data_IF_579527272816
#
_entry.id   IF_579527272816
#
_cell.length_a   1.000
_cell.length_b   1.000
_cell.length_c   1.000
_cell.angle_alpha   90.00
_cell.angle_beta   90.00
_cell.angle_gamma   90.00
#
_symmetry.space_group_name_H-M   'P 1'
#
loop_
_entity.id
_entity.type
_entity.pdbx_description
1 polymer ?
#
# COMPACT_ATOMS: atom_id res chain seq x y z
N UNK A 1 -20.70 21.60 -22.87
CA UNK A 1 -19.69 19.99 -22.50
C UNK A 1 -19.52 20.81 -21.52
N UNK A 2 -19.17 20.85 -20.48
CA UNK A 2 -18.67 21.22 -19.29
C UNK A 2 -18.06 19.86 -18.57
N UNK A 3 -16.90 20.15 -18.72
CA UNK A 3 -15.91 19.36 -17.75
C UNK A 3 -15.53 19.72 -16.52
N UNK A 4 -16.50 19.01 -15.73
CA UNK A 4 -16.19 19.26 -14.19
C UNK A 4 -14.77 19.24 -13.87
N UNK A 5 -14.06 19.80 -13.73
CA UNK A 5 -12.74 20.10 -13.17
C UNK A 5 -12.54 19.99 -11.61
N UNK A 6 -13.67 19.35 -10.62
CA UNK A 6 -13.58 19.23 -9.39
C UNK A 6 -12.76 18.20 -8.57
N UNK A 7 -12.10 17.14 -9.66
CA UNK A 7 -11.70 16.10 -9.09
C UNK A 7 -10.00 15.70 -9.23
N UNK A 8 -9.69 17.14 -10.09
CA UNK A 8 -7.95 17.17 -9.84
C UNK A 8 -7.12 18.08 -9.11
N UNK A 9 -8.02 18.81 -8.49
CA UNK A 9 -7.65 20.18 -7.21
C UNK A 9 -8.00 19.03 -5.94
N UNK A 10 -8.02 17.84 -5.70
CA UNK A 10 -8.17 17.34 -4.37
C UNK A 10 -7.36 16.68 -4.72
N UNK A 11 -6.68 15.69 -5.61
CA UNK A 11 -5.38 14.73 -5.83
C UNK A 11 -4.28 15.53 -5.23
N UNK A 12 -4.06 16.91 -5.70
CA UNK A 12 -2.81 18.14 -5.35
C UNK A 12 -3.05 18.36 -4.38
N UNK A 13 -3.84 18.77 -3.09
CA UNK A 13 -4.28 18.99 -1.78
C UNK A 13 -3.76 17.47 -1.16
N UNK A 14 -4.23 16.11 -1.61
CA UNK A 14 -3.45 15.34 -0.74
C UNK A 14 -1.89 15.18 -0.75
N UNK A 15 -1.03 15.34 -1.72
CA UNK A 15 0.20 15.52 -2.12
C UNK A 15 0.58 16.21 -1.09
N UNK A 16 0.17 17.83 -0.84
CA UNK A 16 0.41 18.93 -0.34
C UNK A 16 0.59 18.16 1.08
N UNK A 17 -0.76 17.75 1.76
CA UNK A 17 -0.60 16.97 3.12
C UNK A 17 0.11 16.00 3.24
N UNK A 18 0.32 15.57 1.96
CA UNK A 18 1.75 14.47 2.63
C UNK A 18 2.93 15.22 3.04
N UNK A 19 3.69 15.89 2.02
CA UNK A 19 5.01 16.83 1.82
C UNK A 19 4.90 17.48 3.43
N UNK A 20 3.84 17.90 3.90
CA UNK A 20 4.01 18.55 5.00
C UNK A 20 3.34 17.54 6.45
N UNK A 21 3.63 16.39 6.40
CA UNK A 21 3.18 15.36 7.45
C UNK A 21 4.96 15.53 8.22
N UNK A 22 4.11 15.28 9.66
CA UNK A 22 5.73 14.96 10.71
C UNK A 22 6.22 13.70 10.37
N UNK A 23 5.63 13.02 9.42
CA UNK A 23 6.31 11.51 9.51
C UNK A 23 5.37 11.19 8.26
N UNK A 24 5.90 11.57 7.28
CA UNK A 24 5.13 10.79 5.64
C UNK A 24 5.47 9.20 5.60
N UNK A 25 4.42 8.64 5.22
CA UNK A 25 4.69 7.24 4.96
C UNK A 25 5.32 7.11 3.44
N UNK A 26 5.99 5.87 3.86
CA UNK A 26 6.98 5.46 2.83
C UNK A 26 6.39 5.41 1.52
N UNK A 27 5.26 4.90 1.59
CA UNK A 27 4.29 4.81 -0.11
C UNK A 27 2.44 5.08 0.91
N UNK A 28 2.17 5.81 -0.55
CA UNK A 28 1.29 6.53 -0.56
C UNK A 28 -0.03 5.31 -1.50
N UNK A 29 -0.88 4.81 -1.42
CA UNK A 29 -2.00 4.33 -1.89
C UNK A 29 -2.64 5.30 -2.64
N UNK A 30 -3.33 5.37 -3.24
CA UNK A 30 -4.33 6.58 -3.81
C UNK A 30 -5.08 5.80 -4.22
N UNK A 31 -6.32 6.04 -4.01
CA UNK A 31 -7.99 5.72 -4.22
C UNK A 31 -7.91 4.35 -3.46
N UNK A 32 -9.61 3.72 -3.23
CA UNK A 32 -9.85 2.55 -2.49
C UNK A 32 -9.62 1.18 -3.36
N UNK A 33 -9.87 1.76 -4.82
CA UNK A 33 -9.30 0.59 -5.69
C UNK A 33 -8.01 0.09 -5.24
N UNK A 34 -7.04 1.32 -5.63
CA UNK A 34 -5.14 0.55 -5.18
C UNK A 34 -5.49 -0.29 -3.74
N UNK A 35 -6.01 0.45 -2.67
CA UNK A 35 -6.29 0.16 -1.70
C UNK A 35 -6.01 -1.62 -1.43
N UNK A 36 -7.95 -1.67 -1.92
CA UNK A 36 -8.65 -3.17 -2.58
C UNK A 36 -7.90 -4.37 -2.77
N UNK A 37 -6.79 -3.37 -4.01
CA UNK A 37 -5.67 -4.29 -4.43
C UNK A 37 -4.62 -4.82 -3.94
N UNK A 38 -3.72 -3.84 -3.03
CA UNK A 38 -2.60 -4.09 -2.37
C UNK A 38 -3.21 -5.07 -1.17
N UNK A 39 -4.11 -4.70 -0.51
CA UNK A 39 -4.77 -5.47 0.94
C UNK A 39 -4.80 -6.78 0.14
N UNK A 40 -5.27 -7.14 -1.19
CA UNK A 40 -5.77 -8.66 -1.59
C UNK A 40 -4.10 -9.67 -1.69
N UNK A 41 -3.42 -8.65 -2.68
CA UNK A 41 -2.40 -9.31 -2.40
C UNK A 41 -1.08 -9.54 -1.01
N UNK A 42 -1.50 -8.63 -0.05
CA UNK A 42 -1.07 -8.75 1.18
C UNK A 42 -1.85 -10.45 1.87
N UNK A 43 -2.83 -10.05 2.28
CA UNK A 43 -3.76 -11.04 2.32
C UNK A 43 -3.41 -12.79 1.79
N UNK A 44 -2.69 -12.64 0.45
CA UNK A 44 -2.00 -13.62 -0.77
C UNK A 44 -1.07 -14.54 0.07
N UNK A 45 -0.26 -13.00 0.14
CA UNK A 45 1.36 -13.68 0.73
C UNK A 45 1.14 -13.84 1.66
N UNK A 46 0.45 -13.62 3.21
CA UNK A 46 0.44 -14.22 4.06
C UNK A 46 -0.13 -15.35 4.71
N UNK A 47 -0.72 -15.95 3.50
CA UNK A 47 -1.35 -17.28 3.80
C UNK A 47 -0.12 -17.45 2.90
N UNK A 48 0.34 -17.75 2.07
CA UNK A 48 1.37 -18.93 1.24
C UNK A 48 2.73 -18.22 2.49
N UNK A 49 3.11 -16.87 2.98
CA UNK A 49 3.75 -17.67 4.33
C UNK A 49 3.69 -18.33 5.55
N UNK A 50 2.22 -18.50 5.52
CA UNK A 50 1.92 -18.94 6.75
C UNK A 50 2.27 -20.74 6.41
N UNK A 51 1.75 -21.17 5.18
CA UNK A 51 1.47 -22.09 4.22
C UNK A 51 2.88 -22.70 4.79
N UNK A 52 4.01 -22.12 4.55
CA UNK A 52 5.69 -22.41 3.56
C UNK A 52 6.53 -22.40 5.18
N UNK A 53 5.51 -21.75 6.21
CA UNK A 53 6.66 -20.85 7.35
C UNK A 53 7.61 -22.16 7.79
N UNK A 54 7.19 -23.41 8.49
CA UNK A 54 8.29 -24.45 9.16
C UNK A 54 9.08 -24.37 7.82
N UNK A 55 8.75 -24.99 6.32
CA UNK A 55 10.08 -25.45 5.72
C UNK A 55 10.74 -23.77 5.42
N UNK A 56 10.21 -23.18 5.73
CA UNK A 56 11.42 -21.81 5.27
C UNK A 56 12.45 -21.51 6.40
N UNK A 57 11.98 -21.84 7.50
CA UNK A 57 12.95 -21.90 8.64
C UNK A 57 13.60 -23.09 9.00
N UNK A 58 13.03 -23.78 8.37
CA UNK A 58 14.26 -25.17 8.60
C UNK A 58 15.55 -24.51 7.62
N UNK A 59 15.72 -23.73 6.82
CA UNK A 59 17.08 -23.45 6.25
C UNK A 59 17.97 -22.78 7.25
N UNK A 60 17.33 -21.49 8.20
CA UNK A 60 17.87 -20.60 9.15
C UNK A 60 19.53 -20.93 9.44
N UNK A 61 20.08 -20.33 8.79
CA UNK A 61 22.00 -20.23 9.00
C UNK A 61 22.26 -20.06 10.81
N UNK A 62 22.73 -20.37 11.85
CA UNK A 62 22.84 -20.19 12.77
C UNK A 62 24.76 -19.44 12.41
N UNK A 63 24.19 -17.83 12.83
CA UNK A 63 25.37 -17.12 13.05
C UNK A 63 26.03 -16.93 14.44
#
# INVERSE_FOLDING_TARGET
MLIRTGKVDEGLTDFLALVNAPKPPQRLAPGSDTVARIEAKNRLVEAQLTEWKALAQSTDFKV
#
